data_IF_587966615542
#
_entry.id   IF_587966615542
#
_cell.length_a   1.000
_cell.length_b   1.000
_cell.length_c   1.000
_cell.angle_alpha   90.00
_cell.angle_beta   90.00
_cell.angle_gamma   90.00
#
_symmetry.space_group_name_H-M   'P 1'
#
loop_
_entity.id
_entity.type
_entity.pdbx_description
1 polymer ?
#
# COMPACT_ATOMS: atom_id res chain seq x y z
N UNK A 1 33.75 2.04 14.91
CA UNK A 1 34.00 3.21 16.44
C UNK A 1 35.31 3.67 15.94
N UNK A 2 36.50 2.73 14.84
CA UNK A 2 37.62 3.50 14.22
C UNK A 2 38.17 3.61 13.07
N UNK A 3 36.84 3.89 12.27
CA UNK A 3 36.95 4.80 11.33
C UNK A 3 36.50 5.85 10.88
N UNK A 4 36.00 6.37 12.35
CA UNK A 4 35.48 7.95 12.35
C UNK A 4 36.58 8.90 12.60
N UNK A 5 37.43 8.23 13.44
CA UNK A 5 38.47 9.25 14.29
C UNK A 5 39.72 9.65 12.86
N UNK A 6 39.63 8.56 11.84
CA UNK A 6 40.82 8.94 11.31
C UNK A 6 40.81 10.08 10.22
N UNK A 7 39.52 10.68 10.01
CA UNK A 7 39.14 11.82 8.99
C UNK A 7 39.71 13.07 9.48
N UNK A 8 39.56 12.83 11.29
CA UNK A 8 39.83 14.33 11.68
C UNK A 8 41.18 14.86 11.99
N UNK A 9 42.16 14.12 11.58
CA UNK A 9 43.68 14.60 11.42
C UNK A 9 44.30 14.76 10.32
N UNK A 10 43.87 15.32 9.21
CA UNK A 10 45.02 15.74 7.83
C UNK A 10 44.43 16.97 7.81
N UNK A 11 44.27 18.07 8.23
CA UNK A 11 44.26 19.41 8.25
C UNK A 11 45.79 19.32 7.36
N UNK A 12 46.07 20.11 6.67
CA UNK A 12 47.22 19.40 6.29
C UNK A 12 47.90 21.48 6.33
N UNK A 13 49.73 21.18 6.60
CA UNK A 13 50.00 22.84 7.12
C UNK A 13 49.71 23.79 5.94
N UNK A 14 49.56 23.62 4.86
CA UNK A 14 48.64 24.34 3.84
C UNK A 14 47.55 24.58 3.97
N UNK A 15 46.56 24.03 4.25
CA UNK A 15 45.23 23.69 4.64
C UNK A 15 44.81 25.01 5.95
N UNK A 16 45.51 24.85 7.38
CA UNK A 16 45.42 25.92 8.46
C UNK A 16 46.51 27.36 7.72
N UNK A 17 47.31 27.17 7.24
CA UNK A 17 47.40 28.86 6.07
C UNK A 17 47.06 29.35 5.56
N UNK A 18 45.93 28.44 4.56
CA UNK A 18 44.75 29.12 3.95
C UNK A 18 43.63 29.85 5.02
N UNK A 19 43.71 28.80 5.71
CA UNK A 19 42.70 29.40 6.69
C UNK A 19 42.89 30.63 7.46
N UNK A 20 43.91 30.73 8.04
CA UNK A 20 44.81 31.92 8.44
C UNK A 20 44.57 32.94 7.73
N UNK A 21 45.56 32.80 6.44
CA UNK A 21 44.96 33.61 5.48
C UNK A 21 44.32 34.60 4.98
N UNK A 22 43.25 33.19 4.97
CA UNK A 22 41.34 33.74 4.63
C UNK A 22 40.86 34.31 5.58
N UNK A 23 41.06 34.29 6.77
CA UNK A 23 40.44 34.91 8.06
C UNK A 23 41.41 36.52 8.50
N UNK A 24 42.57 36.51 8.04
CA UNK A 24 42.93 37.40 8.03
C UNK A 24 42.99 38.53 6.95
N UNK A 25 42.63 37.80 5.78
CA UNK A 25 41.91 39.05 4.90
C UNK A 25 40.49 39.37 5.23
N UNK A 26 39.75 38.37 5.46
CA UNK A 26 38.49 38.67 6.02
C UNK A 26 37.93 39.49 7.03
N UNK A 27 39.41 39.98 8.00
CA UNK A 27 39.50 40.87 9.04
C UNK A 27 40.06 42.68 8.28
N UNK A 28 40.60 41.71 7.44
CA UNK A 28 41.48 42.87 6.67
C UNK A 28 40.35 43.94 5.87
N UNK A 29 39.47 42.95 5.40
CA UNK A 29 38.69 43.53 4.42
C UNK A 29 37.19 44.43 5.33
N UNK A 30 36.99 43.79 6.66
CA UNK A 30 36.43 44.19 7.73
C UNK A 30 36.89 45.56 8.17
N UNK A 31 38.07 45.42 8.24
CA UNK A 31 38.58 46.79 9.25
C UNK A 31 38.82 47.79 8.29
N UNK A 32 39.08 47.29 6.71
CA UNK A 32 39.13 47.82 5.37
C UNK A 32 37.66 48.89 5.48
N UNK A 33 36.26 48.36 5.20
CA UNK A 33 35.07 48.74 5.12
C UNK A 33 34.68 49.51 6.24
N UNK A 34 35.08 48.99 7.59
CA UNK A 34 35.01 49.86 8.68
C UNK A 34 35.59 51.28 8.90
N UNK A 35 37.02 51.11 8.58
CA UNK A 35 37.45 52.12 8.91
C UNK A 35 37.37 53.24 7.18
N UNK A 36 37.57 52.93 6.17
CA UNK A 36 37.35 53.70 4.90
C UNK A 36 36.32 54.47 4.63
N UNK A 37 34.71 53.93 4.74
CA UNK A 37 34.02 54.62 5.25
C UNK A 37 34.14 56.10 6.80
N UNK A 38 34.73 55.65 7.43
CA UNK A 38 35.16 56.82 8.63
C UNK A 38 35.96 57.97 8.28
N UNK A 39 36.96 56.95 7.33
CA UNK A 39 38.02 58.26 7.14
C UNK A 39 37.48 59.19 6.09
N UNK A 40 36.60 58.73 5.24
CA UNK A 40 35.84 59.57 3.78
C UNK A 40 34.47 60.50 4.22
N UNK A 41 34.40 60.32 5.73
CA UNK A 41 33.37 61.09 6.38
C UNK A 41 33.95 62.21 7.30
N UNK A 42 35.56 61.32 8.19
CA UNK A 42 36.10 62.08 8.91
C UNK A 42 37.04 63.25 8.17
N UNK A 43 37.45 63.40 7.14
CA UNK A 43 38.40 63.51 6.16
C UNK A 43 37.41 65.20 5.81
N UNK A 44 36.23 64.77 5.10
CA UNK A 44 35.44 66.19 4.60
C UNK A 44 35.02 67.03 5.99
N UNK A 45 34.74 66.18 6.98
CA UNK A 45 34.50 67.43 8.14
C UNK A 45 35.65 67.77 9.02
N UNK A 46 36.70 66.87 9.00
CA UNK A 46 37.31 67.64 9.50
C UNK A 46 38.14 68.83 8.94
N UNK A 47 38.38 68.78 7.57
CA UNK A 47 38.58 69.91 6.29
C UNK A 47 37.57 70.94 6.53
N UNK A 48 36.09 70.63 6.89
CA UNK A 48 35.29 72.01 7.25
C UNK A 48 35.55 72.10 8.06
N UNK A 49 35.38 71.60 9.63
CA UNK A 49 36.48 71.94 10.91
C UNK A 49 37.64 73.33 10.27
N UNK A 50 38.50 72.60 9.72
CA UNK A 50 39.69 73.34 9.78
C UNK A 50 39.82 74.75 9.00
N UNK A 51 38.51 74.82 7.69
CA UNK A 51 38.40 75.54 6.99
C UNK A 51 37.68 76.64 8.03
N UNK A 52 36.33 75.95 8.67
CA UNK A 52 36.00 77.39 9.16
C UNK A 52 37.06 78.00 11.00
N UNK A 53 37.99 77.21 11.43
CA UNK A 53 38.83 77.56 12.19
C UNK A 53 39.78 78.28 11.36
N UNK A 54 40.58 78.19 9.77
CA UNK A 54 40.64 79.29 9.14
C UNK A 54 40.02 80.47 8.69
N UNK A 55 38.72 80.55 8.88
CA UNK A 55 38.33 81.38 8.20
C UNK A 55 37.88 82.22 9.44
N UNK A 56 38.12 81.51 10.64
CA UNK A 56 37.69 82.66 12.15
C UNK A 56 39.42 83.51 12.42
N UNK A 57 40.20 82.55 11.75
CA UNK A 57 41.73 82.92 12.43
C UNK A 57 41.91 84.11 11.10
N UNK A 58 41.45 83.95 10.00
CA UNK A 58 41.61 84.87 8.52
C UNK A 58 40.77 86.08 9.01
N UNK A 59 39.79 86.09 9.94
CA UNK A 59 38.53 87.07 10.12
C UNK A 59 39.47 87.97 11.09
N UNK A 60 40.13 87.26 11.97
CA UNK A 60 40.25 88.00 13.57
C UNK A 60 41.94 88.30 13.11
N UNK A 61 42.58 88.28 12.21
CA UNK A 61 44.27 88.49 11.32
C UNK A 61 44.11 89.73 10.32
N UNK A 62 43.04 90.45 10.21
CA UNK A 62 43.15 92.06 8.95
C UNK A 62 42.92 93.22 10.12
N UNK A 63 43.82 93.45 10.06
CA UNK A 63 43.67 95.23 10.51
C UNK A 63 43.16 95.55 10.06
N UNK A 64 41.94 96.71 10.25
CA UNK A 64 41.19 97.76 9.23
C UNK A 64 41.87 98.63 8.17
N UNK A 65 42.47 98.23 6.88
CA UNK A 65 42.76 99.34 6.22
C UNK A 65 42.83 98.61 4.51
N UNK A 66 42.55 99.99 3.93
CA UNK A 66 41.84 99.92 2.49
C UNK A 66 40.64 98.98 1.83
N UNK A 67 39.75 99.84 1.41
CA UNK A 67 38.49 99.78 0.64
C UNK A 67 38.37 98.35 -0.76
N UNK A 68 39.69 97.94 -0.98
CA UNK A 68 39.57 97.40 -2.18
C UNK A 68 39.84 96.39 -2.31
N UNK A 69 40.01 95.75 -0.97
CA UNK A 69 40.57 94.21 -0.85
C UNK A 69 39.28 93.54 -0.05
N UNK A 70 38.41 93.69 0.57
CA UNK A 70 37.48 93.06 0.80
C UNK A 70 36.52 92.46 -0.21
N UNK A 71 36.31 92.87 -1.19
CA UNK A 71 34.93 92.36 -2.30
C UNK A 71 35.58 90.99 -3.04
N UNK A 72 37.03 91.13 -3.20
CA UNK A 72 37.81 90.04 -3.31
C UNK A 72 37.65 88.49 -2.69
N UNK A 73 37.92 88.76 -1.11
CA UNK A 73 37.83 88.05 -0.48
C UNK A 73 36.73 87.69 0.32
N UNK A 74 35.42 88.65 0.53
CA UNK A 74 34.09 88.24 0.62
C UNK A 74 33.70 87.65 -0.68
N UNK A 75 34.04 87.59 -1.65
CA UNK A 75 33.43 86.81 -2.75
C UNK A 75 33.35 85.64 -2.69
N UNK A 76 35.16 85.32 -2.68
CA UNK A 76 35.18 83.77 -2.46
C UNK A 76 35.15 83.08 -1.40
N UNK A 77 34.65 84.08 0.31
CA UNK A 77 34.35 83.32 0.88
C UNK A 77 32.78 82.88 0.76
N UNK A 78 32.10 83.68 0.26
CA UNK A 78 30.40 83.15 -0.46
C UNK A 78 30.38 82.15 -1.06
N UNK A 79 31.45 82.35 -2.06
CA UNK A 79 31.41 81.21 -3.35
C UNK A 79 31.44 79.38 -2.97
N UNK A 80 32.40 79.96 -1.51
CA UNK A 80 32.63 79.02 -1.23
C UNK A 80 31.45 77.93 0.14
N UNK A 81 30.85 79.11 0.84
CA UNK A 81 30.02 78.79 1.64
C UNK A 81 28.43 78.35 1.13
N UNK A 82 28.73 78.63 -0.35
CA UNK A 82 27.23 78.68 -1.62
C UNK A 82 28.01 77.03 -1.75
N UNK A 83 28.67 76.69 -2.31
CA UNK A 83 29.63 75.44 -2.47
C UNK A 83 29.47 74.11 -1.35
N UNK A 84 29.62 74.65 -0.31
CA UNK A 84 29.35 74.13 1.03
C UNK A 84 27.85 73.77 1.54
N UNK A 85 27.03 74.44 1.53
CA UNK A 85 25.58 74.74 1.32
C UNK A 85 25.13 73.48 0.39
N UNK A 86 25.83 73.77 -0.76
CA UNK A 86 24.97 72.56 -1.76
C UNK A 86 25.42 71.11 -1.41
N UNK A 87 27.07 71.17 -0.92
CA UNK A 87 27.11 69.46 -0.56
C UNK A 87 26.25 69.25 0.45
N UNK A 88 26.08 70.29 1.67
CA UNK A 88 24.92 69.89 2.84
C UNK A 88 23.77 69.23 2.23
N UNK A 89 23.09 70.22 1.38
CA UNK A 89 22.15 70.28 0.45
C UNK A 89 22.05 68.82 -0.47
N UNK A 90 23.16 68.55 -0.29
CA UNK A 90 23.26 66.57 -1.29
C UNK A 90 23.07 65.64 -0.08
N UNK A 91 24.37 65.77 1.11
CA UNK A 91 23.97 64.84 2.07
C UNK A 91 22.53 65.25 2.78
N UNK A 92 21.85 66.12 2.92
CA UNK A 92 20.34 66.07 3.37
C UNK A 92 19.30 65.44 2.44
N UNK A 93 19.60 65.05 1.23
CA UNK A 93 18.77 64.47 0.31
C UNK A 93 19.18 63.17 0.24
N UNK A 94 20.60 62.90 0.51
CA UNK A 94 20.93 61.21 0.91
C UNK A 94 20.80 60.90 2.23
N UNK A 95 20.39 61.63 3.11
CA UNK A 95 19.58 61.23 4.59
C UNK A 95 18.06 60.69 4.23
N UNK A 96 17.28 61.58 3.65
CA UNK A 96 16.11 61.24 3.82
C UNK A 96 15.86 60.10 2.31
N UNK A 97 16.96 60.16 1.60
CA UNK A 97 17.02 58.70 0.60
C UNK A 97 17.30 57.29 1.73
N UNK A 98 18.20 57.14 2.36
CA UNK A 98 18.39 56.46 3.09
C UNK A 98 17.10 56.20 3.79
N UNK A 99 16.75 56.95 4.65
CA UNK A 99 15.46 56.93 5.73
C UNK A 99 14.26 56.10 4.78
N UNK A 100 14.15 56.64 3.51
CA UNK A 100 12.87 55.92 2.83
C UNK A 100 13.54 54.35 2.27
N UNK A 101 15.18 54.62 2.21
CA UNK A 101 15.13 52.94 1.66
C UNK A 101 15.25 52.22 3.22
N UNK A 102 15.30 52.68 4.36
CA UNK A 102 15.10 51.90 5.39
C UNK A 102 13.80 51.81 5.86
N UNK A 103 12.68 52.35 5.62
CA UNK A 103 11.56 51.81 5.14
C UNK A 103 11.29 51.12 4.94
N UNK A 104 11.56 50.93 3.47
CA UNK A 104 11.02 49.63 2.42
C UNK A 104 11.99 48.34 3.27
N UNK A 105 13.22 48.46 3.29
CA UNK A 105 13.74 47.43 3.53
C UNK A 105 13.39 47.28 5.09
N UNK A 106 12.62 47.98 6.21
CA UNK A 106 12.02 47.09 7.05
C UNK A 106 10.14 46.53 7.07
N UNK A 107 9.78 47.54 5.83
CA UNK A 107 8.57 46.62 5.57
C UNK A 107 8.57 45.46 4.95
N UNK A 108 9.70 44.92 4.03
CA UNK A 108 10.13 44.01 3.59
C UNK A 108 10.82 42.56 4.29
N UNK A 109 11.45 43.12 5.71
CA UNK A 109 11.72 42.50 6.40
C UNK A 109 10.36 41.89 7.41
N UNK A 110 9.63 42.83 7.59
CA UNK A 110 8.04 42.20 8.32
C UNK A 110 7.90 41.06 7.97
N UNK A 111 7.43 41.23 6.35
CA UNK A 111 7.09 40.34 5.34
C UNK A 111 7.59 39.83 5.12
N UNK A 112 9.13 39.05 5.29
CA UNK A 112 9.49 37.92 5.43
C UNK A 112 9.36 36.48 6.87
N UNK A 113 9.60 38.12 7.60
CA UNK A 113 9.07 37.10 8.85
C UNK A 113 7.55 36.71 9.20
N UNK A 114 6.60 37.33 8.71
CA UNK A 114 5.57 36.56 8.34
C UNK A 114 5.58 35.29 7.66
N UNK A 115 5.86 35.43 6.61
CA UNK A 115 6.28 34.16 5.72
C UNK A 115 7.29 32.87 6.47
N UNK A 116 7.84 33.51 7.05
CA UNK A 116 8.82 32.55 7.67
C UNK A 116 8.26 31.92 8.43
N UNK A 117 7.15 33.13 9.84
CA UNK A 117 6.05 32.00 10.88
C UNK A 117 4.99 31.21 9.79
N UNK A 118 4.85 31.38 9.06
CA UNK A 118 3.44 30.56 8.24
C UNK A 118 4.35 29.49 7.66
N UNK A 119 5.64 29.41 7.19
CA UNK A 119 6.50 28.51 6.83
C UNK A 119 6.73 26.96 8.07
N UNK A 120 7.23 28.34 9.38
CA UNK A 120 7.28 26.81 10.57
C UNK A 120 5.95 26.06 10.91
N UNK A 121 4.65 26.75 10.70
CA UNK A 121 3.51 26.18 10.72
C UNK A 121 3.20 25.17 9.82
N UNK A 122 3.73 25.34 8.94
CA UNK A 122 3.47 24.79 7.28
C UNK A 122 4.84 22.93 7.53
N UNK A 123 5.68 23.52 7.85
CA UNK A 123 6.71 21.81 8.92
C UNK A 123 6.12 21.44 10.07
N UNK A 124 5.62 22.16 10.67
CA UNK A 124 5.04 21.38 11.77
C UNK A 124 3.95 20.41 11.02
N UNK A 125 3.07 21.03 10.20
CA UNK A 125 2.18 19.92 9.97
C UNK A 125 2.41 18.81 9.36
N UNK A 126 3.50 19.36 7.99
CA UNK A 126 3.98 18.18 7.51
C UNK A 126 4.86 17.31 7.93
N UNK A 127 5.35 17.10 9.37
CA UNK A 127 5.68 16.04 10.22
C UNK A 127 4.64 15.54 10.80
N UNK A 128 4.18 16.03 11.15
CA UNK A 128 2.43 15.03 11.48
C UNK A 128 2.15 14.20 10.28
N UNK A 129 2.11 14.87 9.13
CA UNK A 129 1.20 13.57 8.08
C UNK A 129 2.55 12.50 7.37
N UNK A 130 3.87 13.28 7.63
CA UNK A 130 4.96 12.11 8.02
C UNK A 130 4.87 11.07 8.87
N UNK A 131 4.52 11.06 10.09
CA UNK A 131 4.22 10.24 11.08
C UNK A 131 3.44 9.25 11.11
N UNK A 132 1.79 10.16 10.51
CA UNK A 132 0.80 9.06 10.35
C UNK A 132 1.06 8.74 8.96
N UNK A 133 2.01 8.64 8.24
CA UNK A 133 2.19 8.27 6.76
C UNK A 133 2.85 6.77 7.31
N UNK A 134 4.00 6.80 8.56
CA UNK A 134 4.80 6.11 8.76
C UNK A 134 3.92 5.19 9.57
N UNK A 135 3.15 5.45 10.41
CA UNK A 135 2.23 4.28 10.84
C UNK A 135 1.38 3.73 10.32
N UNK A 136 1.01 4.26 9.26
CA UNK A 136 0.00 3.38 7.92
C UNK A 136 1.11 2.09 7.32
N UNK A 137 2.01 2.77 7.23
CA UNK A 137 2.91 1.66 6.43
C UNK A 137 3.25 0.67 7.60
N UNK A 138 3.46 0.81 8.54
CA UNK A 138 3.74 -0.17 9.69
C UNK A 138 2.31 -1.16 9.61
N UNK A 139 1.02 -0.72 9.25
CA UNK A 139 0.06 -1.15 9.15
C UNK A 139 0.07 -2.00 8.02
N UNK A 140 0.69 -1.41 6.72
CA UNK A 140 0.89 -2.88 5.76
C UNK A 140 1.81 -3.47 5.92
N UNK A 141 2.42 -3.15 6.39
CA UNK A 141 3.56 -4.64 7.12
C UNK A 141 2.96 -5.43 7.66
N UNK A 142 2.08 -5.41 8.73
CA UNK A 142 1.45 -6.62 9.31
C UNK A 142 0.52 -6.92 8.04
N UNK A 143 -0.21 -6.71 7.70
CA UNK A 143 -1.22 -6.72 6.53
C UNK A 143 -0.54 -7.65 5.65
N UNK A 144 0.47 -7.64 5.31
CA UNK A 144 1.69 -8.76 4.35
C UNK A 144 2.04 -9.67 5.28
N UNK A 145 2.23 -9.86 6.44
CA UNK A 145 2.76 -10.89 7.45
C UNK A 145 2.13 -11.88 7.64
N UNK A 146 0.50 -11.21 7.36
CA UNK A 146 -0.34 -11.61 7.38
C UNK A 146 -1.51 -12.34 6.24
N UNK A 147 -1.13 -11.88 5.35
CA UNK A 147 -1.18 -12.20 3.71
C UNK A 147 -0.19 -13.29 3.57
N UNK A 148 1.24 -13.19 3.99
CA UNK A 148 1.44 -14.67 3.37
C UNK A 148 1.81 -16.10 4.82
N UNK A 149 1.04 -15.99 6.03
CA UNK A 149 0.53 -16.70 6.51
C UNK A 149 -0.62 -17.36 6.01
N UNK A 150 -1.86 -16.58 5.38
CA UNK A 150 -2.99 -17.35 4.43
C UNK A 150 -2.29 -17.78 3.59
N UNK A 151 -1.24 -17.56 3.06
CA UNK A 151 -1.16 -18.09 1.54
C UNK A 151 -0.36 -19.58 1.75
N UNK A 152 0.50 -19.54 3.07
CA UNK A 152 1.03 -21.26 3.39
C UNK A 152 0.03 -21.85 4.05
N UNK A 153 -1.31 -21.30 4.82
CA UNK A 153 -2.17 -22.16 5.52
C UNK A 153 -3.21 -22.47 4.16
N UNK A 154 -3.52 -21.88 2.75
CA UNK A 154 -3.61 -22.12 1.73
C UNK A 154 -3.35 -23.56 0.86
N UNK A 155 -1.57 -23.39 0.72
CA UNK A 155 -1.09 -24.40 0.11
C UNK A 155 -1.11 -25.57 0.90
N UNK A 156 -0.76 -25.33 2.28
CA UNK A 156 -0.91 -26.99 3.22
C UNK A 156 -2.42 -27.57 2.70
N UNK A 157 -3.29 -26.72 2.98
CA UNK A 157 -5.21 -27.27 2.54
C UNK A 157 -5.11 -27.57 1.09
N UNK A 158 -4.63 -27.15 0.64
CA UNK A 158 -4.76 -27.30 -1.03
C UNK A 158 -3.92 -28.90 -1.24
N UNK A 159 -2.92 -28.75 -0.27
CA UNK A 159 -2.31 -30.37 -0.73
C UNK A 159 -2.92 -31.50 -0.05
N UNK A 160 -3.46 -31.53 0.87
CA UNK A 160 -4.16 -32.11 2.06
C UNK A 160 -5.45 -32.64 1.10
N UNK A 161 -6.18 -31.64 0.65
CA UNK A 161 -7.21 -31.87 -0.48
C UNK A 161 -7.28 -32.74 -1.49
N UNK A 162 -5.79 -32.37 -1.92
CA UNK A 162 -5.01 -33.14 -3.05
C UNK A 162 -4.98 -34.58 -3.08
N UNK A 163 -4.31 -34.57 -1.44
CA UNK A 163 -4.20 -35.85 -1.27
C UNK A 163 -5.46 -36.97 -0.76
N UNK A 164 -6.53 -36.29 0.25
CA UNK A 164 -7.65 -36.86 0.14
C UNK A 164 -8.08 -37.22 -0.63
N UNK A 165 -8.59 -36.22 -2.06
CA UNK A 165 -8.93 -36.66 -3.18
C UNK A 165 -8.63 -37.44 -4.03
N UNK A 166 -6.97 -38.19 -4.46
CA UNK A 166 -7.05 -39.46 -4.81
C UNK A 166 -7.03 -40.53 -3.67
N UNK A 167 -7.27 -40.56 -2.75
CA UNK A 167 -7.67 -41.40 -1.59
C UNK A 167 -9.08 -42.21 -1.95
N UNK A 168 -9.51 -40.53 -2.11
CA UNK A 168 -11.65 -40.77 -2.25
C UNK A 168 -11.48 -41.67 -3.80
N UNK A 169 -10.96 -41.15 -4.51
CA UNK A 169 -10.90 -41.37 -6.22
C UNK A 169 -10.42 -42.77 -5.70
N UNK A 170 -9.54 -43.34 -5.12
CA UNK A 170 -8.99 -44.87 -5.45
C UNK A 170 -9.88 -45.68 -4.55
N UNK A 171 -10.22 -45.18 -3.59
CA UNK A 171 -11.59 -46.27 -2.36
C UNK A 171 -12.69 -46.30 -3.41
N UNK A 172 -13.03 -45.25 -4.46
CA UNK A 172 -14.44 -45.73 -5.64
C UNK A 172 -14.08 -46.47 -6.44
N UNK A 173 -12.75 -46.43 -6.94
CA UNK A 173 -12.01 -47.68 -8.15
C UNK A 173 -12.00 -48.94 -7.05
N UNK A 174 -11.52 -49.23 -6.31
CA UNK A 174 -11.60 -50.52 -5.19
C UNK A 174 -12.98 -50.64 -4.95
N UNK A 175 -14.12 -49.99 -4.90
CA UNK A 175 -15.27 -50.55 -5.11
C UNK A 175 -16.03 -50.97 -6.45
N UNK A 176 -15.76 -50.11 -7.30
CA UNK A 176 -16.25 -50.48 -8.51
C UNK A 176 -15.44 -52.04 -8.67
N UNK A 177 -14.21 -52.44 -8.69
CA UNK A 177 -13.65 -53.76 -8.27
C UNK A 177 -14.63 -54.69 -8.12
N UNK A 178 -15.00 -54.09 -6.46
CA UNK A 178 -16.02 -55.14 -5.84
C UNK A 178 -17.48 -55.57 -6.58
N UNK A 179 -18.04 -54.06 -7.07
CA UNK A 179 -19.47 -54.79 -7.61
C UNK A 179 -19.23 -55.51 -8.67
N UNK A 180 -17.85 -55.60 -9.65
CA UNK A 180 -17.46 -56.29 -10.48
C UNK A 180 -17.38 -57.87 -10.13
N UNK A 181 -16.63 -57.90 -8.62
CA UNK A 181 -16.75 -59.46 -8.49
C UNK A 181 -18.82 -59.78 -7.73
N UNK A 182 -19.14 -58.93 -7.70
CA UNK A 182 -21.12 -59.21 -6.90
C UNK A 182 -21.42 -59.46 -8.40
N UNK A 183 -21.72 -58.77 -9.67
CA UNK A 183 -21.96 -58.97 -11.16
C UNK A 183 -21.73 -60.48 -11.12
N UNK A 184 -20.37 -60.57 -11.04
CA UNK A 184 -19.93 -62.09 -11.59
C UNK A 184 -20.36 -62.88 -10.80
N UNK A 185 -20.58 -62.93 -9.37
CA UNK A 185 -21.08 -64.13 -8.86
C UNK A 185 -22.70 -64.36 -8.58
N UNK A 186 -23.30 -62.90 -8.89
CA UNK A 186 -24.63 -63.39 -9.57
C UNK A 186 -25.06 -63.94 -11.32
N UNK A 187 -24.25 -63.59 -11.73
CA UNK A 187 -24.19 -64.36 -12.65
C UNK A 187 -23.70 -65.69 -12.44
N UNK A 188 -22.91 -66.49 -11.84
CA UNK A 188 -22.76 -67.69 -11.91
C UNK A 188 -24.28 -68.56 -10.61
N UNK A 189 -24.65 -67.26 -10.10
CA UNK A 189 -25.52 -67.59 -9.15
C UNK A 189 -27.15 -68.19 -10.24
N UNK A 190 -27.04 -67.52 -11.44
CA UNK A 190 -28.33 -67.59 -12.30
C UNK A 190 -28.22 -68.58 -13.01
N UNK A 191 -26.76 -69.47 -13.54
CA UNK A 191 -26.49 -70.24 -14.01
C UNK A 191 -26.56 -71.86 -13.28
N UNK A 192 -26.54 -71.61 -11.93
CA UNK A 192 -26.87 -72.93 -11.13
C UNK A 192 -28.09 -72.83 -10.89
N UNK A 193 -29.26 -71.77 -10.51
CA UNK A 193 -30.39 -71.64 -10.57
C UNK A 193 -31.44 -72.53 -12.43
N UNK A 194 -30.01 -72.04 -13.46
CA UNK A 194 -31.00 -72.34 -14.64
C UNK A 194 -30.88 -74.08 -14.56
N UNK A 195 -29.68 -74.52 -14.06
CA UNK A 195 -28.93 -76.18 -14.11
C UNK A 195 -30.22 -76.59 -12.86
N UNK A 196 -30.65 -76.08 -11.82
CA UNK A 196 -31.80 -76.19 -11.26
C UNK A 196 -32.69 -76.43 -11.90
N UNK A 197 -33.30 -75.82 -12.21
CA UNK A 197 -34.75 -75.92 -13.34
C UNK A 197 -34.71 -77.12 -14.30
N UNK A 198 -33.50 -77.36 -15.28
CA UNK A 198 -33.38 -78.09 -15.93
C UNK A 198 -33.44 -79.75 -15.29
N UNK A 199 -32.41 -79.88 -14.11
CA UNK A 199 -32.87 -81.26 -12.86
C UNK A 199 -34.09 -81.34 -12.82
N UNK A 200 -35.20 -80.26 -12.32
CA UNK A 200 -36.40 -80.54 -11.44
C UNK A 200 -37.48 -80.75 -12.80
N UNK A 201 -37.50 -80.31 -13.80
CA UNK A 201 -37.75 -80.72 -15.15
C UNK A 201 -37.69 -82.35 -15.27
N UNK A 202 -36.58 -82.62 -15.20
CA UNK A 202 -36.44 -83.82 -15.61
C UNK A 202 -37.09 -84.82 -14.27
N UNK A 203 -37.07 -84.67 -13.10
CA UNK A 203 -38.18 -84.88 -12.08
C UNK A 203 -38.83 -85.01 -12.56
N UNK A 204 -40.04 -83.93 -12.99
CA UNK A 204 -41.36 -83.71 -13.67
C UNK A 204 -41.82 -84.86 -14.55
N UNK A 205 -40.98 -84.91 -15.26
CA UNK A 205 -40.46 -86.37 -16.16
C UNK A 205 -40.69 -87.57 -15.80
N UNK A 206 -39.91 -87.75 -14.95
CA UNK A 206 -40.02 -89.10 -14.27
C UNK A 206 -41.07 -89.38 -13.36
N UNK A 207 -42.14 -88.22 -12.64
CA UNK A 207 -42.69 -88.75 -11.98
C UNK A 207 -44.28 -88.51 -13.19
N UNK A 208 -44.27 -87.93 -14.06
CA UNK A 208 -45.64 -88.67 -14.84
C UNK A 208 -45.26 -89.83 -15.27
N UNK A 209 -43.94 -90.45 -15.65
CA UNK A 209 -43.91 -91.37 -15.93
C UNK A 209 -44.38 -93.06 -14.72
N UNK A 210 -43.82 -92.74 -13.54
CA UNK A 210 -44.59 -93.18 -12.35
C UNK A 210 -45.73 -92.95 -12.10
N UNK A 211 -46.70 -92.23 -12.80
CA UNK A 211 -48.26 -91.99 -12.22
C UNK A 211 -48.57 -92.83 -13.75
N UNK A 212 -48.39 -92.96 -14.63
CA UNK A 212 -48.60 -93.86 -15.84
C UNK A 212 -48.59 -95.02 -15.07
N UNK A 213 -47.71 -95.57 -14.91
CA UNK A 213 -47.00 -96.96 -14.79
C UNK A 213 -48.14 -97.31 -13.26
N UNK A 214 -48.35 -96.32 -12.38
CA UNK A 214 -49.06 -96.87 -11.47
C UNK A 214 -50.43 -96.80 -12.09
N UNK A 215 -50.94 -95.62 -12.89
CA UNK A 215 -52.46 -95.81 -13.60
C UNK A 215 -53.10 -97.49 -14.33
N UNK A 216 -51.50 -97.40 -15.25
CA UNK A 216 -51.39 -98.88 -15.56
C UNK A 216 -51.72 -100.11 -14.51
N UNK A 217 -50.71 -100.39 -13.20
CA UNK A 217 -51.04 -101.37 -12.56
C UNK A 217 -52.43 -100.93 -11.67
N UNK A 218 -52.88 -100.12 -11.56
CA UNK A 218 -54.24 -100.10 -10.59
C UNK A 218 -55.56 -100.84 -11.81
N UNK A 219 -55.41 -99.92 -12.93
CA UNK A 219 -55.86 -101.06 -14.15
C UNK A 219 -55.92 -102.96 -14.14
N UNK A 220 -54.50 -103.07 -14.19
CA UNK A 220 -54.17 -104.23 -14.38
C UNK A 220 -55.01 -105.18 -12.81
N UNK A 221 -54.55 -104.60 -11.82
CA UNK A 221 -54.99 -104.84 -10.53
C UNK A 221 -56.65 -104.81 -10.43
N UNK A 222 -57.76 -103.94 -10.99
CA UNK A 222 -58.83 -103.92 -11.73
C UNK A 222 -59.33 -105.27 -12.03
N UNK A 223 -58.92 -105.08 -13.02
CA UNK A 223 -59.14 -106.32 -14.10
C UNK A 223 -59.02 -107.59 -13.28
N UNK A 224 -57.78 -107.85 -13.02
CA UNK A 224 -57.70 -109.23 -12.28
C UNK A 224 -58.27 -109.40 -11.13
N UNK A 225 -59.04 -108.34 -10.19
CA UNK A 225 -59.87 -108.55 -9.00
C UNK A 225 -61.06 -108.86 -9.63
N UNK A 226 -61.58 -107.89 -10.98
CA UNK A 226 -62.83 -108.76 -11.35
C UNK A 226 -62.54 -110.08 -11.72
N UNK A 227 -61.55 -110.65 -12.57
CA UNK A 227 -61.55 -112.09 -12.97
C UNK A 227 -61.52 -113.24 -11.26
N UNK A 228 -60.66 -112.53 -10.43
CA UNK A 228 -60.92 -112.95 -9.66
C UNK A 228 -62.54 -113.43 -8.50
N UNK A 229 -63.09 -112.52 -8.86
CA UNK A 229 -64.76 -112.59 -8.73
C UNK A 229 -65.43 -113.39 -9.58
N UNK A 230 -65.12 -113.66 -10.84
CA UNK A 230 -65.71 -114.48 -11.87
C UNK A 230 -65.84 -116.23 -11.66
N UNK A 231 -64.09 -115.97 -11.00
CA UNK A 231 -63.71 -117.39 -10.86
C UNK A 231 -64.13 -118.41 -9.37
N UNK A 232 -64.88 -117.15 -8.84
CA UNK A 232 -66.01 -117.99 -7.66
C UNK A 232 -65.08 -118.26 -6.20
N UNK A 233 -64.89 -119.24 -5.72
CA UNK A 233 -64.54 -119.90 -4.47
C UNK A 233 -63.13 -119.95 -4.91
N UNK A 234 -62.47 -120.06 -6.00
CA UNK A 234 -61.34 -120.63 -6.66
C UNK A 234 -60.40 -119.22 -6.82
N UNK A 235 -61.07 -118.34 -6.67
CA UNK A 235 -60.15 -117.12 -7.29
C UNK A 235 -60.41 -116.11 -5.94
N UNK A 236 -60.84 -116.24 -4.48
CA UNK A 236 -60.61 -115.28 -3.75
C UNK A 236 -58.85 -115.53 -3.29
N UNK A 237 -58.34 -116.11 -3.18
CA UNK A 237 -56.94 -115.82 -2.75
C UNK A 237 -56.21 -114.54 -3.57
N UNK A 238 -56.53 -115.33 -5.25
CA UNK A 238 -56.34 -114.23 -6.06
C UNK A 238 -56.88 -112.59 -6.09
N UNK A 239 -57.81 -112.92 -4.99
CA UNK A 239 -58.61 -111.39 -5.00
C UNK A 239 -58.10 -110.79 -4.31
N UNK A 240 -57.78 -111.42 -2.84
CA UNK A 240 -56.89 -110.65 -1.95
C UNK A 240 -55.60 -109.72 -2.47
N UNK A 241 -54.98 -110.43 -3.45
CA UNK A 241 -53.35 -110.01 -4.03
C UNK A 241 -53.86 -108.77 -4.76
N UNK A 242 -55.10 -109.21 -5.96
CA UNK A 242 -55.19 -107.42 -6.37
C UNK A 242 -56.22 -107.02 -6.17
N UNK A 243 -56.29 -106.84 -4.76
CA UNK A 243 -57.36 -105.49 -4.48
C UNK A 243 -55.84 -104.81 -3.40
N UNK A 244 -54.93 -105.48 -2.99
CA UNK A 244 -54.02 -105.27 -2.10
C UNK A 244 -52.23 -104.65 -3.11
N UNK A 245 -52.65 -104.95 -4.00
CA UNK A 245 -51.76 -104.46 -5.62
C UNK A 245 -53.11 -103.38 -6.04
N UNK A 246 -54.27 -103.13 -6.08
CA UNK A 246 -55.02 -102.04 -6.28
C UNK A 246 -54.52 -101.01 -5.23
N UNK A 247 -54.19 -101.25 -4.01
CA UNK A 247 -54.20 -100.37 -2.43
C UNK A 247 -52.67 -99.73 -2.45
N UNK A 248 -51.99 -100.59 -3.21
CA UNK A 248 -50.30 -100.36 -4.12
C UNK A 248 -50.26 -99.32 -4.79
N UNK A 249 -50.65 -99.43 -5.72
CA UNK A 249 -50.84 -98.40 -6.81
C UNK A 249 -51.22 -97.25 -6.88
N UNK A 250 -52.09 -96.75 -5.55
CA UNK A 250 -53.16 -95.73 -5.62
C UNK A 250 -52.45 -95.17 -4.15
N UNK A 251 -51.66 -95.63 -3.65
CA UNK A 251 -50.13 -95.23 -2.48
C UNK A 251 -49.64 -94.23 -3.49
N UNK A 252 -48.58 -95.10 -4.42
CA UNK A 252 -47.76 -94.95 -5.10
C UNK A 252 -48.21 -93.79 -6.28
N UNK A 253 -49.55 -93.46 -6.57
CA UNK A 253 -50.51 -92.32 -7.01
C UNK A 253 -50.00 -91.19 -6.51
N UNK A 254 -50.53 -91.34 -4.97
CA UNK A 254 -50.68 -90.08 -3.99
C UNK A 254 -49.22 -89.78 -3.25
N UNK A 255 -48.39 -90.58 -3.71
CA UNK A 255 -46.96 -90.57 -3.42
C UNK A 255 -46.44 -89.58 -4.54
N UNK A 256 -46.43 -90.04 -5.57
CA UNK A 256 -46.53 -89.26 -6.95
C UNK A 256 -46.69 -87.84 -6.67
N UNK A 257 -48.13 -87.74 -6.83
CA UNK A 257 -48.94 -86.45 -6.85
C UNK A 257 -48.15 -85.56 -5.59
N UNK A 258 -48.01 -86.26 -4.39
CA UNK A 258 -47.06 -84.98 -3.44
C UNK A 258 -45.45 -84.29 -3.44
N UNK A 259 -44.66 -85.87 -4.36
CA UNK A 259 -43.98 -85.14 -4.61
C UNK A 259 -43.47 -84.04 -5.84
N UNK A 260 -45.11 -84.02 -6.89
CA UNK A 260 -45.15 -82.93 -7.98
C UNK A 260 -45.85 -82.09 -7.45
N UNK A 261 -46.35 -81.34 -6.14
CA UNK A 261 -46.11 -80.79 -5.53
C UNK A 261 -45.34 -79.92 -5.12
N UNK A 262 -44.00 -80.57 -4.32
CA UNK A 262 -43.07 -80.16 -4.18
C UNK A 262 -42.39 -79.49 -5.24
N UNK A 263 -42.03 -80.31 -5.98
CA UNK A 263 -41.11 -80.08 -7.60
C UNK A 263 -42.13 -78.62 -7.94
N UNK A 264 -43.44 -78.38 -8.17
CA UNK A 264 -43.93 -77.48 -8.48
C UNK A 264 -43.39 -75.85 -7.80
N UNK A 265 -43.78 -76.34 -6.50
CA UNK A 265 -43.13 -75.49 -5.30
C UNK A 265 -41.27 -74.66 -5.71
N UNK A 266 -40.72 -75.83 -5.82
CA UNK A 266 -39.23 -75.92 -5.94
C UNK A 266 -38.83 -74.98 -7.43
N UNK A 267 -39.90 -75.18 -8.56
CA UNK A 267 -40.07 -74.15 -9.87
C UNK A 267 -40.39 -72.74 -9.39
N UNK A 268 -41.64 -72.85 -8.78
CA UNK A 268 -42.33 -71.43 -8.61
C UNK A 268 -40.99 -70.49 -7.24
N UNK A 269 -40.13 -71.00 -6.45
CA UNK A 269 -38.92 -70.96 -5.83
C UNK A 269 -38.27 -70.23 -6.78
N UNK A 270 -37.51 -71.08 -7.98
CA UNK A 270 -36.67 -70.90 -8.46
C UNK A 270 -36.90 -69.54 -9.58
N UNK A 271 -38.44 -69.47 -9.80
CA UNK A 271 -39.01 -68.27 -10.53
C UNK A 271 -38.65 -67.03 -10.27
N UNK A 272 -38.70 -67.29 -8.73
CA UNK A 272 -38.96 -65.64 -7.96
C UNK A 272 -37.24 -65.64 -7.67
N UNK A 273 -36.81 -66.35 -7.73
CA UNK A 273 -34.96 -66.06 -7.63
C UNK A 273 -34.51 -65.38 -8.72
N UNK A 274 -35.24 -65.80 -9.81
CA UNK A 274 -35.26 -65.18 -11.57
C UNK A 274 -35.54 -63.92 -11.23
N UNK A 275 -36.42 -63.57 -11.07
CA UNK A 275 -36.56 -62.11 -10.65
C UNK A 275 -36.62 -61.17 -10.09
N UNK A 276 -34.94 -62.14 -8.81
CA UNK A 276 -35.05 -61.21 -7.77
C UNK A 276 -33.05 -60.93 -8.23
N UNK A 277 -33.00 -61.96 -9.11
CA UNK A 277 -31.51 -61.30 -9.45
C UNK A 277 -31.40 -60.44 -10.60
N UNK A 278 -32.11 -60.25 -11.57
CA UNK A 278 -32.12 -58.95 -12.65
C UNK A 278 -32.49 -58.09 -11.75
N UNK A 279 -33.42 -57.84 -10.55
CA UNK A 279 -33.25 -56.52 -10.13
C UNK A 279 -32.08 -56.56 -9.25
N UNK A 280 -31.55 -57.24 -8.91
CA UNK A 280 -30.00 -56.84 -7.87
C UNK A 280 -28.95 -56.46 -9.31
N UNK A 281 -29.37 -57.10 -10.28
CA UNK A 281 -28.33 -56.53 -11.54
C UNK A 281 -27.97 -55.22 -11.95
N UNK A 282 -29.69 -54.67 -12.00
CA UNK A 282 -30.10 -53.38 -12.32
C UNK A 282 -29.12 -52.61 -11.12
N UNK A 283 -29.41 -52.79 -9.80
CA UNK A 283 -29.47 -52.33 -8.67
C UNK A 283 -27.94 -51.56 -8.47
N UNK A 284 -26.97 -53.22 -9.10
CA UNK A 284 -25.59 -52.93 -9.28
C UNK A 284 -24.87 -52.07 -10.19
N UNK A 285 -25.57 -52.12 -11.57
CA UNK A 285 -25.30 -51.08 -12.55
C UNK A 285 -25.43 -49.78 -12.32
N UNK A 286 -26.84 -49.50 -11.80
CA UNK A 286 -26.34 -48.00 -10.73
C UNK A 286 -26.05 -47.39 -9.74
N UNK A 287 -25.31 -48.57 -9.40
CA UNK A 287 -24.38 -48.02 -8.28
C UNK A 287 -23.06 -47.75 -8.63
N UNK A 288 -22.41 -48.93 -9.98
CA UNK A 288 -21.23 -48.50 -10.76
C UNK A 288 -21.60 -46.90 -11.21
N UNK A 289 -22.56 -46.54 -11.85
CA UNK A 289 -22.91 -45.43 -12.04
C UNK A 289 -22.99 -43.97 -11.70
N UNK A 290 -23.28 -43.98 -10.17
CA UNK A 290 -23.29 -42.98 -9.46
C UNK A 290 -21.49 -43.42 -8.76
N UNK A 291 -20.82 -44.48 -9.01
CA UNK A 291 -19.56 -44.36 -8.38
C UNK A 291 -18.96 -43.80 -9.49
N UNK A 292 -18.64 -43.90 -10.62
CA UNK A 292 -18.18 -43.25 -12.01
C UNK A 292 -18.41 -41.71 -11.83
N UNK A 293 -19.84 -40.96 -11.32
CA UNK A 293 -20.03 -40.01 -11.22
C UNK A 293 -19.58 -39.32 -9.89
N UNK A 294 -19.33 -39.57 -8.64
CA UNK A 294 -18.36 -39.46 -7.81
C UNK A 294 -16.60 -39.33 -8.20
N UNK A 295 -16.28 -40.26 -9.26
CA UNK A 295 -14.93 -40.10 -9.20
C UNK A 295 -14.82 -38.40 -10.32
N UNK A 296 -15.55 -38.29 -10.96
CA UNK A 296 -15.58 -37.16 -11.68
C UNK A 296 -15.88 -35.70 -10.84
N UNK A 297 -16.44 -36.18 -9.93
CA UNK A 297 -16.33 -35.17 -8.72
C UNK A 297 -15.04 -34.79 -8.23
N UNK A 298 -14.56 -35.52 -7.73
CA UNK A 298 -13.18 -35.60 -6.99
C UNK A 298 -12.26 -34.84 -8.60
N UNK A 299 -12.11 -35.29 -9.50
CA UNK A 299 -11.36 -34.49 -11.05
C UNK A 299 -11.49 -33.42 -10.77
N UNK A 300 -12.90 -32.82 -10.95
CA UNK A 300 -13.30 -31.22 -10.73
C UNK A 300 -13.12 -31.04 -9.48
N UNK A 301 -12.55 -31.20 -8.30
CA UNK A 301 -12.45 -30.77 -7.09
C UNK A 301 -10.82 -30.89 -7.22
N UNK A 302 -9.91 -31.91 -8.01
CA UNK A 302 -8.66 -31.83 -7.94
C UNK A 302 -7.87 -30.49 -9.13
N UNK A 303 -9.13 -30.26 -10.24
CA UNK A 303 -8.82 -28.85 -11.08
C UNK A 303 -9.15 -27.35 -10.24
N UNK A 304 -9.87 -27.61 -9.37
CA UNK A 304 -10.27 -26.33 -8.51
C UNK A 304 -8.86 -26.31 -7.67
N UNK A 305 -8.74 -27.20 -7.08
CA UNK A 305 -7.51 -27.53 -6.35
C UNK A 305 -6.24 -26.57 -7.25
N UNK A 306 -5.83 -26.93 -8.61
CA UNK A 306 -5.17 -26.21 -9.43
C UNK A 306 -5.27 -25.23 -9.31
N UNK A 307 -6.25 -24.78 -9.65
CA UNK A 307 -6.88 -23.24 -10.03
C UNK A 307 -6.09 -22.34 -8.36
N UNK A 308 -6.91 -23.03 -7.57
CA UNK A 308 -6.41 -21.76 -5.84
C UNK A 308 -4.75 -22.32 -6.01
N UNK A 309 -4.25 -23.06 -6.40
CA UNK A 309 -2.39 -23.40 -6.20
C UNK A 309 -1.56 -22.61 -6.84
N UNK A 310 -1.97 -21.88 -8.34
CA UNK A 310 -1.89 -21.07 -9.19
C UNK A 310 -2.55 -19.59 -8.85
N UNK A 311 -3.40 -19.36 -8.03
CA UNK A 311 -3.99 -18.08 -7.41
C UNK A 311 -3.00 -17.57 -6.14
N UNK A 312 -2.85 -18.60 -4.96
CA UNK A 312 -1.84 -18.91 -4.19
C UNK A 312 -0.35 -17.75 -4.67
N UNK A 313 -0.17 -18.89 -5.37
CA UNK A 313 1.53 -18.21 -6.30
C UNK A 313 1.43 -16.89 -6.77
N UNK A 314 0.48 -16.30 -7.34
CA UNK A 314 0.43 -15.16 -7.63
C UNK A 314 -0.33 -14.12 -6.85
N UNK A 315 -0.51 -14.72 -5.75
CA UNK A 315 -1.13 -13.96 -4.10
C UNK A 315 0.47 -13.17 -3.71
N UNK A 316 1.36 -14.87 -3.75
CA UNK A 316 2.71 -14.54 -3.00
C UNK A 316 3.67 -13.35 -4.01
N UNK A 317 3.56 -13.68 -5.38
CA UNK A 317 4.33 -12.64 -6.03
C UNK A 317 4.27 -10.83 -5.53
N UNK A 318 2.43 -10.96 -5.39
CA UNK A 318 2.23 -9.77 -5.50
C UNK A 318 2.00 -9.09 -3.94
N UNK A 319 2.33 -10.01 -2.96
CA UNK A 319 2.87 -9.59 -1.50
C UNK A 319 4.05 -9.08 -1.59
N UNK A 320 4.91 -9.87 -2.11
CA UNK A 320 6.61 -9.37 -2.13
C UNK A 320 6.70 -7.89 -2.82
N UNK A 321 5.97 -7.77 -4.20
CA UNK A 321 6.07 -6.69 -4.63
C UNK A 321 5.36 -5.27 -3.82
N UNK A 322 4.40 -5.60 -3.17
CA UNK A 322 3.49 -4.73 -2.37
C UNK A 322 4.38 -4.49 -1.01
N UNK A 323 5.13 -5.49 -0.27
CA UNK A 323 6.42 -5.35 0.13
C UNK A 323 7.39 -5.00 -0.13
N UNK A 324 7.80 -5.04 -1.33
CA UNK A 324 9.36 -3.87 -1.85
C UNK A 324 8.81 -2.47 -1.90
N UNK A 325 7.55 -2.51 -2.80
CA UNK A 325 7.05 -0.90 -2.62
C UNK A 325 6.76 -0.41 -1.23
N UNK A 326 6.22 -0.72 -0.36
CA UNK A 326 5.92 -0.52 1.12
C UNK A 326 7.84 -0.03 1.94
N UNK A 327 8.70 -0.91 1.33
CA UNK A 327 9.88 -0.36 1.80
C UNK A 327 10.22 0.59 1.31
N UNK A 328 10.03 1.25 -0.04
CA UNK A 328 10.59 2.24 -0.89
C UNK A 328 9.26 3.44 -0.46
N UNK A 329 8.66 3.18 0.27
CA UNK A 329 7.77 4.49 0.63
C UNK A 329 8.68 5.05 2.21
N UNK A 330 8.33 3.69 2.77
CA UNK A 330 9.20 4.27 4.24
C UNK A 330 10.73 4.61 4.07
N UNK A 331 11.28 4.45 3.18
CA UNK A 331 12.82 5.48 3.01
C UNK A 331 12.18 6.63 2.17
N UNK A 332 11.54 7.16 1.56
CA UNK A 332 10.96 8.25 0.73
C UNK A 332 10.60 9.25 2.38
N UNK A 333 9.84 8.44 3.16
CA UNK A 333 9.20 9.40 4.19
C UNK A 333 10.40 9.60 5.65
N UNK A 334 11.73 9.12 5.55
CA UNK A 334 12.59 8.96 6.07
C UNK A 334 13.36 10.14 5.66
N UNK A 335 13.60 10.55 4.07
CA UNK A 335 14.23 11.45 3.12
C UNK A 335 13.63 12.37 3.83
N UNK A 336 11.93 12.36 2.95
CA UNK A 336 11.23 13.74 3.81
C UNK A 336 11.47 14.51 5.27
N UNK A 337 11.22 13.72 5.98
CA UNK A 337 11.91 14.05 7.50
C UNK A 337 12.67 14.84 7.52
N UNK A 338 13.92 14.14 7.12
CA UNK A 338 15.53 14.94 7.02
C UNK A 338 15.19 16.53 6.39
N UNK A 339 14.35 16.15 5.36
CA UNK A 339 14.48 17.48 4.48
C UNK A 339 13.44 18.86 5.50
N UNK A 340 11.97 17.90 5.95
CA UNK A 340 11.65 18.90 7.14
C UNK A 340 12.34 19.15 7.35
N UNK A 341 13.24 18.45 8.07
CA UNK A 341 14.23 19.31 9.43
C UNK A 341 15.23 20.19 8.98
N UNK A 342 15.88 20.24 7.90
CA UNK A 342 16.56 21.23 7.21
C UNK A 342 15.68 22.34 6.50
N UNK A 343 14.45 21.72 6.63
CA UNK A 343 13.46 23.30 6.12
C UNK A 343 13.50 24.24 7.23
N UNK A 344 13.07 23.49 8.11
CA UNK A 344 12.95 24.01 9.98
C UNK A 344 14.67 25.00 10.07
N UNK A 345 15.65 24.41 9.57
CA UNK A 345 16.79 25.30 10.12
C UNK A 345 17.16 26.63 9.37
N UNK A 346 17.07 26.51 7.50
CA UNK A 346 16.64 26.99 7.03
C UNK A 346 15.59 28.39 7.20
N UNK A 347 14.48 28.24 7.69
CA UNK A 347 13.39 29.11 7.99
C UNK A 347 13.92 29.92 9.22
N UNK A 348 14.14 29.07 10.21
CA UNK A 348 14.61 29.60 11.65
C UNK A 348 16.04 31.05 11.02
N UNK A 349 17.01 30.39 10.25
CA UNK A 349 18.16 31.23 9.64
C UNK A 349 17.95 32.26 9.47
N UNK A 350 17.15 32.27 8.44
CA UNK A 350 16.37 33.21 7.27
C UNK A 350 15.66 34.41 8.09
N UNK A 351 15.09 33.70 9.34
CA UNK A 351 14.04 34.83 10.37
C UNK A 351 15.24 35.61 11.16
N UNK A 352 16.28 34.95 11.69
CA UNK A 352 17.26 35.45 12.37
C UNK A 352 18.59 36.39 11.79
N UNK A 353 18.44 36.22 10.12
CA UNK A 353 19.31 37.42 9.30
C UNK A 353 18.32 38.36 8.90
N UNK A 354 16.73 38.35 9.18
CA UNK A 354 15.83 39.46 8.84
C UNK A 354 15.43 39.78 9.87
N UNK A 355 15.50 39.44 11.27
CA UNK A 355 16.18 40.49 12.47
C UNK A 355 17.10 41.29 12.73
N UNK A 356 18.29 40.53 12.06
CA UNK A 356 19.56 41.29 12.09
C UNK A 356 19.26 42.59 11.36
N UNK A 357 18.66 42.60 10.17
CA UNK A 357 19.18 43.47 9.32
C UNK A 357 17.95 44.46 9.46
N UNK A 358 16.76 44.02 10.36
CA UNK A 358 15.99 45.26 10.50
C UNK A 358 16.67 45.93 11.39
N UNK A 359 17.50 45.08 12.60
CA UNK A 359 18.30 45.84 13.67
C UNK A 359 19.70 46.70 12.87
N UNK A 360 20.17 46.54 11.95
CA UNK A 360 20.89 47.89 10.96
C UNK A 360 20.34 48.57 10.14
N UNK A 361 19.12 48.09 9.98
CA UNK A 361 18.60 49.17 8.91
C UNK A 361 17.54 50.90 10.31
N UNK A 362 17.49 50.09 11.83
CA UNK A 362 17.62 51.21 12.51
C UNK A 362 18.32 51.85 12.88
N UNK A 363 19.80 51.39 12.58
CA UNK A 363 21.38 51.83 12.70
C UNK A 363 21.30 53.13 12.14
N UNK A 364 21.21 52.21 10.59
CA UNK A 364 21.33 53.40 9.49
C UNK A 364 19.98 54.82 9.45
N UNK A 365 19.16 54.29 9.90
CA UNK A 365 17.81 55.36 10.07
C UNK A 365 18.45 56.60 11.60
N UNK A 366 19.00 56.10 12.17
CA UNK A 366 19.31 56.46 13.29
C UNK A 366 20.24 57.61 12.87
N UNK A 367 21.20 57.29 12.10
CA UNK A 367 22.57 58.13 11.88
C UNK A 367 22.04 58.83 10.78
N UNK A 368 21.17 58.60 10.00
CA UNK A 368 20.84 59.50 8.56
C UNK A 368 19.73 60.77 9.37
N UNK A 369 18.93 60.37 10.57
CA UNK A 369 18.15 61.30 11.50
C UNK A 369 19.64 62.07 12.01
N UNK A 370 20.23 61.76 12.67
CA UNK A 370 21.59 62.59 13.45
C UNK A 370 22.44 63.64 12.23
N UNK A 371 22.64 63.10 11.24
CA UNK A 371 23.25 63.30 10.17
C UNK A 371 22.26 65.13 9.74
N UNK A 372 21.25 65.04 9.61
CA UNK A 372 19.99 65.70 9.67
C UNK A 372 19.82 66.66 10.28
N UNK A 373 19.77 66.48 11.41
CA UNK A 373 19.65 67.05 12.56
C UNK A 373 21.64 68.02 12.58
N UNK A 374 22.77 67.33 12.57
CA UNK A 374 23.92 68.22 12.45
C UNK A 374 24.06 69.30 11.13
N UNK A 375 23.13 68.89 10.04
CA UNK A 375 23.32 69.79 8.59
C UNK A 375 22.21 70.72 9.35
N UNK A 376 21.11 70.81 9.44
CA UNK A 376 20.57 72.06 10.44
C UNK A 376 21.16 72.83 11.48
N UNK A 377 22.20 72.51 12.43
CA UNK A 377 22.66 73.15 12.90
C UNK A 377 23.04 73.84 12.59
N UNK A 378 24.36 73.12 11.51
CA UNK A 378 25.35 73.99 10.84
C UNK A 378 24.71 75.04 9.54
N UNK A 379 23.46 74.43 9.13
CA UNK A 379 22.67 75.69 8.60
C UNK A 379 22.29 76.85 9.12
N UNK A 380 22.06 76.78 10.79
CA UNK A 380 21.44 77.69 11.83
C UNK A 380 22.52 78.76 12.11
N UNK A 381 24.07 77.92 12.51
CA UNK A 381 25.33 78.66 12.11
C UNK A 381 25.41 79.39 11.67
N UNK A 382 25.52 79.17 10.23
CA UNK A 382 26.13 80.06 9.31
C UNK A 382 24.76 80.92 8.83
N UNK A 383 23.63 80.86 9.23
CA UNK A 383 22.51 82.24 9.48
C UNK A 383 22.65 83.19 10.26
N UNK A 384 23.15 82.96 11.62
CA UNK A 384 23.82 83.67 12.32
C UNK A 384 24.99 84.89 12.34
N UNK A 385 25.90 83.86 11.51
CA UNK A 385 26.76 84.85 11.24
C UNK A 385 27.11 85.49 9.51
N UNK A 386 26.25 85.49 8.96
CA UNK A 386 25.29 86.00 7.65
C UNK A 386 24.72 87.35 8.23
N UNK A 387 24.42 87.70 9.15
CA UNK A 387 23.94 89.17 9.23
C UNK A 387 22.38 89.09 8.74
N UNK A 388 21.95 88.87 8.64
CA UNK A 388 20.35 88.98 7.78
C UNK A 388 20.14 89.77 6.54
N UNK A 389 21.44 89.39 5.71
CA UNK A 389 21.08 89.84 4.36
C UNK A 389 20.48 88.23 3.72
N UNK A 390 18.98 88.15 3.31
CA UNK A 390 18.50 87.40 2.66
C UNK A 390 19.11 86.62 1.37
N UNK A 391 19.40 85.91 2.01
CA UNK A 391 20.20 84.59 0.94
C UNK A 391 19.54 83.56 0.82
N UNK A 392 18.58 83.86 -0.28
CA UNK A 392 17.21 83.65 -0.18
C UNK A 392 17.14 81.68 0.06
N UNK A 393 16.59 81.08 0.90
CA UNK A 393 16.81 79.55 0.85
C UNK A 393 14.96 79.13 0.74
N UNK A 394 15.42 78.53 -0.84
CA UNK A 394 13.85 78.08 -1.32
C UNK A 394 13.70 76.10 -0.60
N UNK A 395 13.04 75.87 0.45
CA UNK A 395 13.08 74.62 0.27
C UNK A 395 12.39 73.90 -0.54
N UNK A 396 12.42 72.46 -0.68
CA UNK A 396 12.25 71.79 -2.25
C UNK A 396 11.12 72.05 -2.59
N UNK A 397 10.15 71.74 -0.95
CA UNK A 397 8.79 71.33 -1.31
C UNK A 397 8.64 72.94 -1.91
N UNK A 398 8.62 73.74 -1.52
CA UNK A 398 8.37 75.13 -1.94
C UNK A 398 8.40 75.88 -3.31
N UNK A 399 9.90 74.92 -4.02
CA UNK A 399 9.79 75.07 -5.30
C UNK A 399 8.35 74.39 -6.64
N UNK A 400 8.01 73.45 -5.90
CA UNK A 400 6.69 72.71 -6.61
C UNK A 400 5.42 73.83 -6.34
N UNK A 401 5.17 74.76 -5.72
CA UNK A 401 4.26 75.90 -5.54
C UNK A 401 4.15 76.57 -6.43
N UNK A 402 5.64 76.98 -6.77
CA UNK A 402 6.27 78.00 -7.51
C UNK A 402 5.85 78.25 -9.36
N UNK A 403 6.28 76.52 -9.26
CA UNK A 403 5.85 76.53 -11.14
C UNK A 403 4.07 76.57 -11.03
N UNK A 404 3.41 76.23 -10.13
CA UNK A 404 1.96 76.24 -10.72
C UNK A 404 1.63 77.57 -10.36
N UNK A 405 1.93 78.61 -9.81
CA UNK A 405 1.92 79.88 -10.00
C UNK A 405 1.76 80.91 -11.09
N UNK A 406 3.16 80.40 -12.15
CA UNK A 406 3.66 80.67 -13.19
C UNK A 406 2.94 80.51 -14.65
N UNK A 407 1.68 79.50 -14.42
CA UNK A 407 0.81 78.82 -15.32
C UNK A 407 -0.20 79.53 -15.19
N UNK A 408 -0.80 80.35 -14.83
CA UNK A 408 -2.17 81.33 -14.57
C UNK A 408 -2.25 82.71 -14.84
N UNK A 409 -0.96 83.22 -15.23
CA UNK A 409 -0.60 84.72 -15.61
C UNK A 409 -0.32 85.15 -17.34
#
# INVERSE_FOLDING_TARGET
MKHIFSTLTTVTKAQWTQITAGTIMALLIALFSYFVPNLAVVLPVTGLLILSLLIAIMAYQTPSTSDDATDDVATVTEDYVRASLEEMRHVEAHAGHLQSMSGAVNGAADEINTVMMDMVNEITSQKTYIADFSEQMDRIDAMIQNLNAMIEVTNDTTENITSLSNNGKKQIDDFGDVFQGIISLTEQFASYNQELFDKMKAVTESLGSIEYISNQTNLLALNASIEAARAGEHGKGFGVVAQEIRKLSNQVKESADSINDIVNNVHESIRQQEESYQRDIGILEVGREKGDAVVQIFDDVITNIHSLHEQSQQMEQSSQEVERENQKVVAQMSELNDLTGELYSKTEGTSGLAMEQQSSMMELDMTATTMTEHIKKVQENLKEHLNGEDAGWVRPAEMSKRDHLKAVN
#
